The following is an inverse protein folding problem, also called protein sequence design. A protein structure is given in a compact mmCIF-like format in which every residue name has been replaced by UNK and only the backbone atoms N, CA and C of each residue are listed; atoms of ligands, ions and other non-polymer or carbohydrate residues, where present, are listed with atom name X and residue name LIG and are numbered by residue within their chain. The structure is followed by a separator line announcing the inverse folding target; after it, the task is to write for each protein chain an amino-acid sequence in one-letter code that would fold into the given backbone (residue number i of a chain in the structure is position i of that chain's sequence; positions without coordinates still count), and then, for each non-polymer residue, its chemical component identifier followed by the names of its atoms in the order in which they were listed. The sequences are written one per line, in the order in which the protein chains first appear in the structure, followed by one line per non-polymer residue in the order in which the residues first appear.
data_IF_401320566748
#
_entry.id   IF_401320566748
#
_cell.length_a   1.000
_cell.length_b   1.000
_cell.length_c   1.000
_cell.angle_alpha   90.00
_cell.angle_beta   90.00
_cell.angle_gamma   90.00
#
_symmetry.space_group_name_H-M   'P 1'
#
loop_
_entity.id
_entity.type
_entity.pdbx_description
1 polymer ?
#
# COMPACT_ATOMS: atom_id res chain seq x y z
N UNK A 1 55.44 11.21 49.12
CA UNK A 1 55.31 10.12 47.75
C UNK A 1 53.62 10.27 47.78
N UNK A 2 53.26 10.77 48.54
CA UNK A 2 51.49 10.23 48.46
C UNK A 2 50.12 11.12 47.78
N UNK A 3 50.25 12.23 46.79
CA UNK A 3 49.74 13.13 46.31
C UNK A 3 49.81 12.45 44.49
N UNK A 4 50.55 11.64 43.98
CA UNK A 4 50.16 11.58 42.92
C UNK A 4 49.67 9.52 42.40
N UNK A 5 48.50 9.44 43.68
CA UNK A 5 48.04 8.26 43.01
C UNK A 5 46.67 8.42 42.63
N UNK A 6 46.11 10.18 43.75
CA UNK A 6 45.14 9.95 43.43
C UNK A 6 44.48 10.54 42.36
N UNK A 7 45.25 11.48 41.73
CA UNK A 7 45.03 11.71 40.11
C UNK A 7 44.73 11.01 38.77
N UNK A 8 45.22 9.71 39.03
CA UNK A 8 44.86 8.54 37.93
C UNK A 8 43.91 7.75 38.09
N UNK A 9 43.63 7.98 39.06
CA UNK A 9 42.36 7.06 39.33
C UNK A 9 41.21 8.13 39.02
N UNK A 10 41.01 9.25 39.21
CA UNK A 10 39.85 9.91 38.77
C UNK A 10 39.79 10.38 37.12
N UNK A 11 40.55 10.26 36.13
CA UNK A 11 40.64 10.56 34.88
C UNK A 11 39.93 9.10 34.29
N UNK A 12 39.85 8.01 34.92
CA UNK A 12 39.59 6.90 34.31
C UNK A 12 37.98 6.24 34.90
N UNK A 13 37.64 7.09 35.83
CA UNK A 13 36.52 7.30 35.90
C UNK A 13 35.27 7.69 35.41
N UNK A 14 35.88 8.93 34.88
CA UNK A 14 35.53 9.84 34.10
C UNK A 14 35.08 9.64 32.57
N UNK A 15 36.03 8.41 32.00
CA UNK A 15 36.47 8.20 30.63
C UNK A 15 35.12 6.96 30.73
N UNK A 16 34.70 6.16 31.87
CA UNK A 16 33.73 5.42 31.71
C UNK A 16 32.58 5.76 31.79
N UNK A 17 31.99 7.12 32.08
CA UNK A 17 30.90 7.72 31.74
C UNK A 17 30.74 8.45 30.66
N UNK A 18 31.20 8.61 29.52
CA UNK A 18 31.31 8.72 28.36
C UNK A 18 31.02 7.80 27.60
N UNK A 19 30.99 6.64 27.92
CA UNK A 19 31.15 5.66 26.54
C UNK A 19 29.00 5.10 26.61
N UNK A 20 28.63 5.60 27.50
CA UNK A 20 27.22 4.66 27.87
C UNK A 20 26.00 5.29 27.10
N UNK A 21 26.56 6.58 26.18
CA UNK A 21 25.13 7.07 25.43
C UNK A 21 25.78 6.86 23.88
N UNK A 22 25.56 5.66 23.67
CA UNK A 22 25.75 4.76 22.16
C UNK A 22 24.28 4.64 22.11
N UNK A 23 23.72 5.40 21.60
CA UNK A 23 22.69 5.06 20.57
C UNK A 23 21.14 4.18 20.82
N UNK A 24 20.41 4.39 21.87
CA UNK A 24 19.16 4.18 21.59
C UNK A 24 18.14 4.88 20.34
N UNK A 25 18.52 5.43 19.52
CA UNK A 25 17.87 6.16 18.54
C UNK A 25 17.53 4.99 17.11
N UNK A 26 16.98 3.66 17.66
CA UNK A 26 16.42 3.26 16.06
C UNK A 26 14.61 3.73 16.75
N UNK A 27 14.41 4.44 16.50
CA UNK A 27 12.51 4.72 16.88
C UNK A 27 11.92 3.24 16.38
N UNK A 28 11.52 2.81 17.49
CA UNK A 28 10.50 2.09 17.51
C UNK A 28 9.45 3.12 17.54
N UNK A 29 8.68 3.79 16.53
CA UNK A 29 7.92 4.62 16.39
C UNK A 29 6.70 4.87 17.70
N UNK A 30 6.97 5.84 18.44
CA UNK A 30 5.45 5.71 19.42
C UNK A 30 4.72 6.61 18.70
N UNK A 31 3.77 5.52 18.39
CA UNK A 31 2.20 5.63 17.90
C UNK A 31 1.59 6.80 17.79
N UNK A 32 1.53 7.44 16.61
CA UNK A 32 0.25 8.07 16.28
C UNK A 32 0.96 8.99 15.01
N UNK A 33 1.95 9.44 14.72
CA UNK A 33 2.35 8.86 13.13
C UNK A 33 2.80 7.78 12.25
N UNK A 34 1.68 7.70 11.79
CA UNK A 34 1.72 6.29 11.17
C UNK A 34 1.89 6.80 9.66
N UNK A 35 3.42 6.72 9.62
CA UNK A 35 3.83 6.53 8.27
C UNK A 35 3.27 5.67 7.64
N UNK A 36 3.21 6.03 5.91
CA UNK A 36 2.99 4.97 5.10
C UNK A 36 4.24 4.21 4.11
N UNK A 37 4.53 3.35 3.61
CA UNK A 37 5.92 2.41 3.09
C UNK A 37 6.31 3.41 2.09
N UNK A 38 7.13 4.20 1.81
CA UNK A 38 7.60 4.69 0.38
C UNK A 38 7.33 3.45 -0.99
N UNK A 39 6.62 3.87 -2.21
CA UNK A 39 7.10 2.96 -3.39
C UNK A 39 8.05 3.80 -3.86
N UNK A 40 9.25 3.25 -4.42
CA UNK A 40 9.88 3.88 -5.51
C UNK A 40 9.69 4.32 -6.60
N UNK A 41 9.62 5.33 -7.07
CA UNK A 41 9.10 6.13 -8.49
C UNK A 41 7.20 6.23 -8.42
N UNK A 42 6.89 5.82 -7.36
CA UNK A 42 5.57 6.40 -7.16
C UNK A 42 5.11 7.38 -5.80
N UNK A 43 4.40 8.20 -6.13
CA UNK A 43 3.91 9.23 -5.23
C UNK A 43 2.69 8.87 -4.80
N UNK A 44 2.18 8.14 -3.52
CA UNK A 44 1.04 7.69 -3.07
C UNK A 44 1.22 6.25 -2.48
N UNK A 45 0.07 6.03 -2.27
CA UNK A 45 -1.01 5.67 -2.97
C UNK A 45 -1.66 6.85 -2.09
N UNK A 46 -2.81 7.52 -2.20
CA UNK A 46 -3.44 8.24 -1.27
C UNK A 46 -4.69 7.89 -1.74
N UNK A 47 -5.81 7.51 -0.27
CA UNK A 47 -7.41 6.93 -0.06
C UNK A 47 -7.85 7.75 0.12
N UNK A 48 -9.04 8.13 -0.51
CA UNK A 48 -10.45 9.37 -0.18
C UNK A 48 -11.43 8.35 -0.38
N UNK A 49 -12.51 8.86 0.58
CA UNK A 49 -14.13 8.51 0.29
C UNK A 49 -14.84 10.02 -0.64
N UNK A 50 -15.25 9.66 -1.60
CA UNK A 50 -15.72 10.78 -2.23
C UNK A 50 -16.87 10.16 -3.13
N UNK A 51 -17.98 10.96 -2.17
CA UNK A 51 -19.59 10.54 -2.06
C UNK A 51 -20.00 9.22 -1.52
N UNK A 52 -19.93 8.07 -2.24
CA UNK A 52 -20.18 6.39 -2.14
C UNK A 52 -19.14 5.71 -2.99
N UNK A 53 -18.07 6.36 -3.82
CA UNK A 53 -17.08 5.87 -4.36
C UNK A 53 -15.32 5.88 -3.38
N UNK A 54 -14.88 4.80 -3.05
CA UNK A 54 -13.63 4.80 -2.52
C UNK A 54 -12.41 5.19 -3.55
N UNK A 55 -12.20 6.09 -3.50
CA UNK A 55 -10.90 6.57 -4.53
C UNK A 55 -9.92 6.48 -3.91
N UNK A 56 -9.08 5.67 -4.80
CA UNK A 56 -7.49 5.71 -4.81
C UNK A 56 -6.53 6.23 -5.89
N UNK A 57 -5.65 7.33 -6.15
CA UNK A 57 -4.90 7.90 -6.58
C UNK A 57 -3.10 8.11 -6.13
N UNK A 58 -2.87 7.49 -7.68
CA UNK A 58 -1.07 7.70 -7.21
C UNK A 58 -0.22 8.06 -8.20
N UNK A 59 0.57 8.83 -8.10
CA UNK A 59 1.74 9.46 -9.40
C UNK A 59 2.57 8.83 -9.77
N UNK A 60 2.89 8.16 -11.03
CA UNK A 60 4.00 7.55 -11.71
C UNK A 60 5.03 8.50 -12.00
N UNK A 61 6.39 8.62 -11.45
CA UNK A 61 7.11 9.49 -11.55
C UNK A 61 7.92 9.17 -13.00
N UNK A 62 8.09 7.83 -13.57
CA UNK A 62 9.03 6.71 -14.39
C UNK A 62 8.05 6.77 -16.05
N UNK A 63 6.50 7.05 -15.86
CA UNK A 63 5.60 6.95 -16.90
C UNK A 63 5.21 7.96 -17.29
N UNK A 64 4.99 8.25 -18.41
CA UNK A 64 4.65 9.97 -19.25
C UNK A 64 3.22 9.03 -20.07
N UNK A 65 1.68 9.50 -20.28
CA UNK A 65 1.28 9.43 -21.54
C UNK A 65 1.05 10.44 -21.92
N UNK A 66 0.47 10.56 -23.02
CA UNK A 66 0.40 11.79 -23.93
C UNK A 66 -1.34 11.77 -23.94
N UNK A 67 -2.02 10.77 -23.51
CA UNK A 67 -3.62 11.31 -23.15
C UNK A 67 -4.10 9.98 -21.92
N UNK A 68 -5.24 10.53 -22.18
CA UNK A 68 -6.35 9.92 -20.69
C UNK A 68 -6.83 8.89 -21.30
N UNK A 69 -6.96 7.40 -20.57
CA UNK A 69 -7.67 6.56 -20.96
C UNK A 69 -8.57 6.03 -19.47
N UNK A 70 -9.99 5.34 -19.39
CA UNK A 70 -10.48 5.30 -18.63
C UNK A 70 -11.43 3.36 -19.14
N UNK A 71 -10.90 2.96 -18.41
CA UNK A 71 -11.15 1.16 -17.87
C UNK A 71 -12.33 1.09 -17.37
N UNK A 72 -13.28 0.31 -17.38
CA UNK A 72 -14.23 0.04 -16.92
C UNK A 72 -13.91 -1.64 -16.29
N UNK A 73 -14.11 -1.44 -14.86
CA UNK A 73 -13.75 -3.01 -14.45
C UNK A 73 -14.26 -3.90 -14.70
N UNK A 74 -14.45 -4.88 -14.94
CA UNK A 74 -15.31 -6.06 -15.54
C UNK A 74 -16.04 -6.58 -14.12
N UNK A 75 -17.60 -6.85 -14.26
CA UNK A 75 -18.19 -7.30 -13.20
C UNK A 75 -18.48 -6.31 -12.42
N UNK A 76 -17.60 -4.77 -12.61
CA UNK A 76 -18.56 -4.00 -11.71
C UNK A 76 -18.59 -2.44 -11.91
N UNK A 77 -20.14 -2.43 -12.48
CA UNK A 77 -20.68 -1.44 -13.68
C UNK A 77 -20.47 -0.14 -13.24
N UNK A 78 -20.18 0.39 -12.02
CA UNK A 78 -19.39 1.60 -11.36
C UNK A 78 -18.52 1.52 -10.89
N UNK A 79 -17.36 0.80 -11.41
CA UNK A 79 -15.95 0.87 -10.72
C UNK A 79 -15.38 1.33 -11.97
N UNK A 80 -14.17 2.04 -11.62
CA UNK A 80 -13.13 2.39 -12.90
C UNK A 80 -11.90 2.44 -12.52
N UNK A 81 -11.35 2.19 -13.71
CA UNK A 81 -10.04 2.71 -13.46
C UNK A 81 -9.35 3.82 -14.47
N UNK A 82 -8.75 4.81 -13.94
CA UNK A 82 -8.36 5.82 -15.23
C UNK A 82 -6.96 6.64 -14.85
N UNK A 83 -6.50 6.59 -16.07
CA UNK A 83 -4.87 6.61 -16.47
C UNK A 83 -4.88 7.76 -17.10
N UNK A 84 -4.15 8.80 -16.76
CA UNK A 84 -3.85 9.82 -17.22
C UNK A 84 -2.77 10.89 -16.92
N UNK A 85 -2.30 11.84 -17.79
CA UNK A 85 -1.27 12.53 -17.60
C UNK A 85 -1.57 13.61 -16.16
N UNK A 86 -0.40 13.13 -15.71
CA UNK A 86 -0.84 14.50 -13.78
C UNK A 86 -0.48 15.53 -14.59
N UNK A 87 -1.69 16.87 -13.92
CA UNK A 87 -1.43 18.01 -14.62
C UNK A 87 0.12 19.23 -13.77
N UNK A 88 0.27 18.48 -12.69
CA UNK A 88 1.04 18.98 -11.30
C UNK A 88 2.53 18.84 -11.45
N UNK A 89 2.75 17.39 -12.24
CA UNK A 89 3.98 17.34 -12.47
C UNK A 89 4.09 16.62 -14.06
N UNK A 90 5.50 16.05 -14.48
CA UNK A 90 5.32 15.29 -15.70
C UNK A 90 4.97 13.50 -15.87
N UNK A 91 4.58 13.31 -14.66
CA UNK A 91 4.13 11.88 -14.68
C UNK A 91 3.35 11.56 -15.31
N UNK A 92 1.82 10.12 -14.31
CA UNK A 92 1.20 9.66 -14.80
C UNK A 92 0.48 9.53 -13.61
N UNK A 93 -0.77 10.40 -13.43
CA UNK A 93 -1.73 9.61 -12.66
C UNK A 93 -2.64 8.59 -12.89
N UNK A 94 -2.79 7.68 -12.09
CA UNK A 94 -3.70 6.26 -12.03
C UNK A 94 -4.86 6.90 -10.54
N UNK A 95 -6.17 6.62 -11.08
CA UNK A 95 -7.20 6.63 -10.43
C UNK A 95 -8.04 6.03 -10.44
N UNK A 96 -8.32 5.20 -9.36
CA UNK A 96 -9.05 3.63 -8.82
C UNK A 96 -10.20 4.38 -8.52
N UNK A 97 -11.17 4.16 -8.82
CA UNK A 97 -12.95 4.51 -8.33
C UNK A 97 -13.63 3.37 -8.19
N UNK A 98 -13.98 2.79 -6.81
CA UNK A 98 -14.35 1.57 -6.71
C UNK A 98 -15.95 2.31 -5.74
N UNK A 99 -17.28 1.86 -6.69
CA UNK A 99 -18.26 2.07 -5.54
C UNK A 99 -18.46 1.15 -4.43
N UNK A 100 -19.12 1.55 -3.57
CA UNK A 100 -19.58 1.21 -2.53
C UNK A 100 -20.67 0.36 -2.62
N UNK A 101 -21.26 0.21 -3.90
CA UNK A 101 -23.01 -0.25 -4.47
C UNK A 101 -22.18 -1.55 -5.10
N UNK A 102 -21.01 -1.20 -6.11
CA UNK A 102 -20.72 -2.66 -6.37
C UNK A 102 -19.58 -3.12 -5.66
N UNK A 103 -19.37 -2.77 -4.21
CA UNK A 103 -19.01 -3.35 -3.60
C UNK A 103 -19.82 -4.47 -2.71
N UNK A 104 -20.94 -3.76 -1.92
CA UNK A 104 -21.90 -4.05 -1.04
C UNK A 104 -23.37 -4.68 -1.72
N UNK A 105 -23.30 -4.76 -2.98
CA UNK A 105 -24.65 -5.07 -3.49
C UNK A 105 -23.91 -6.07 -4.98
N UNK A 106 -22.45 -5.90 -5.10
CA UNK A 106 -22.19 -6.96 -6.52
C UNK A 106 -22.29 -8.56 -6.35
N UNK A 107 -22.27 -8.93 -6.83
CA UNK A 107 -22.76 -10.56 -6.69
C UNK A 107 -21.15 -11.26 -6.85
N UNK A 108 -20.34 -11.21 -5.88
CA UNK A 108 -18.74 -11.25 -5.49
C UNK A 108 -18.59 -12.59 -5.23
N UNK A 109 -19.93 -13.63 -5.01
CA UNK A 109 -19.87 -14.98 -4.62
C UNK A 109 -19.53 -15.98 -6.20
N UNK A 110 -19.84 -15.09 -7.49
CA UNK A 110 -19.23 -15.43 -8.59
C UNK A 110 -18.09 -15.48 -9.41
N UNK A 111 -17.50 -15.12 -8.41
CA UNK A 111 -16.09 -14.74 -8.94
C UNK A 111 -14.86 -15.68 -8.73
N UNK A 112 -13.77 -15.88 -9.04
CA UNK A 112 -12.91 -17.28 -8.90
C UNK A 112 -12.19 -16.66 -8.66
N UNK A 113 -11.72 -17.08 -7.33
CA UNK A 113 -10.67 -16.43 -6.14
C UNK A 113 -8.94 -16.45 -6.61
N UNK A 114 -8.34 -15.46 -7.02
CA UNK A 114 -7.03 -15.46 -7.29
C UNK A 114 -6.00 -14.73 -6.06
N UNK A 115 -4.96 -15.37 -6.78
CA UNK A 115 -3.69 -15.01 -6.04
C UNK A 115 -3.20 -13.92 -6.29
N UNK A 116 -2.08 -13.48 -5.98
CA UNK A 116 -0.91 -12.57 -6.96
C UNK A 116 -0.84 -13.12 -8.07
N UNK A 117 -0.16 -11.89 -8.95
CA UNK A 117 0.22 -12.51 -9.93
C UNK A 117 1.99 -13.55 -9.73
N UNK A 118 1.87 -14.34 -10.64
CA UNK A 118 2.51 -15.17 -10.75
C UNK A 118 2.63 -16.86 -9.13
N UNK A 119 1.10 -16.50 -8.94
CA UNK A 119 0.26 -17.67 -7.69
C UNK A 119 1.06 -17.55 -6.55
N UNK A 120 1.69 -16.03 -6.00
CA UNK A 120 2.03 -16.16 -4.94
C UNK A 120 1.01 -15.79 -4.05
N UNK A 121 0.79 -16.07 -2.81
CA UNK A 121 -0.33 -16.11 -1.59
C UNK A 121 -0.45 -14.26 -1.65
N UNK A 122 -2.12 -13.60 -1.21
CA UNK A 122 -2.04 -12.31 -0.95
C UNK A 122 -1.70 -12.25 0.49
N UNK A 123 -0.58 -11.30 1.04
CA UNK A 123 -0.41 -11.21 2.24
C UNK A 123 -1.53 -10.30 2.93
N UNK A 124 -1.52 -10.80 4.30
CA UNK A 124 -2.36 -10.62 5.21
C UNK A 124 -3.77 -11.48 4.93
N UNK A 125 -3.94 -12.23 4.17
CA UNK A 125 -5.48 -13.04 3.86
C UNK A 125 -5.17 -14.45 3.80
N UNK A 126 -6.23 -15.18 5.00
CA UNK A 126 -6.01 -16.58 5.26
C UNK A 126 -5.83 -17.51 4.41
N UNK A 127 -6.75 -17.25 3.17
CA UNK A 127 -6.51 -18.15 2.11
C UNK A 127 -5.36 -18.15 1.09
N UNK A 128 -4.68 -16.86 0.93
CA UNK A 128 -3.58 -16.43 0.27
C UNK A 128 -4.62 -16.41 -0.95
N UNK A 129 -5.49 -15.92 -1.29
CA UNK A 129 -6.83 -15.91 -2.27
C UNK A 129 -7.79 -15.14 -1.91
N UNK A 130 -8.10 -14.17 -2.70
CA UNK A 130 -9.70 -13.62 -2.78
C UNK A 130 -9.84 -13.77 -4.08
N UNK A 131 -11.66 -13.47 -4.52
CA UNK A 131 -12.10 -13.68 -5.28
C UNK A 131 -11.97 -11.95 -5.99
N UNK A 132 -11.64 -12.35 -7.19
CA UNK A 132 -10.67 -11.10 -8.10
C UNK A 132 -11.26 -10.96 -9.43
N UNK A 133 -10.81 -9.65 -9.86
CA UNK A 133 -10.72 -9.30 -11.45
C UNK A 133 -9.77 -9.22 -11.69
N UNK A 134 -8.59 -10.00 -12.22
CA UNK A 134 -7.47 -9.26 -13.30
C UNK A 134 -7.91 -8.95 -14.19
N UNK A 135 -6.81 -8.24 -14.86
CA UNK A 135 -6.75 -7.17 -15.86
C UNK A 135 -5.64 -6.96 -16.34
N UNK A 136 -5.57 -6.57 -17.57
CA UNK A 136 -4.03 -5.83 -18.11
C UNK A 136 -3.88 -4.41 -18.90
N UNK A 137 -4.21 -3.80 -18.54
CA UNK A 137 -3.94 -1.74 -19.59
C UNK A 137 -2.82 -1.98 -20.08
N UNK A 138 -2.59 -1.51 -21.02
CA UNK A 138 -1.51 -1.29 -22.03
C UNK A 138 -0.48 -0.79 -21.44
N UNK A 139 -0.10 -0.39 -20.37
CA UNK A 139 1.15 0.10 -19.77
C UNK A 139 1.32 -0.28 -18.50
N UNK A 140 0.37 -1.39 -17.44
CA UNK A 140 -0.16 -2.00 -16.48
C UNK A 140 -0.10 -3.33 -16.73
N UNK A 141 0.60 -4.36 -17.12
CA UNK A 141 0.27 -6.18 -17.37
C UNK A 141 0.34 -7.00 -16.08
N UNK A 142 -0.83 -7.22 -15.82
CA UNK A 142 -1.04 -8.32 -14.50
C UNK A 142 -1.66 -7.64 -13.41
N UNK A 143 -2.42 -5.99 -13.37
CA UNK A 143 -3.06 -5.50 -12.19
C UNK A 143 -4.05 -6.74 -12.19
N UNK A 144 -4.49 -6.81 -10.72
CA UNK A 144 -5.54 -7.54 -9.73
C UNK A 144 -6.05 -6.77 -8.98
N UNK A 145 -7.26 -6.69 -9.10
CA UNK A 145 -8.80 -6.09 -8.44
C UNK A 145 -9.04 -7.29 -7.32
N UNK A 146 -8.71 -6.92 -6.41
CA UNK A 146 -9.55 -7.82 -5.45
C UNK A 146 -10.92 -7.56 -4.66
N UNK A 147 -11.89 -8.05 -4.88
CA UNK A 147 -13.18 -7.23 -4.12
C UNK A 147 -13.41 -8.87 -3.10
N UNK A 148 -12.96 -8.74 -1.66
CA UNK A 148 -13.91 -9.34 -0.34
C UNK A 148 -15.10 -8.65 -0.43
N UNK A 149 -15.63 -9.44 0.37
CA UNK A 149 -16.98 -8.49 1.28
C UNK A 149 -16.07 -8.08 2.25
N UNK A 150 -14.97 -7.86 3.18
CA UNK A 150 -14.72 -7.31 4.10
C UNK A 150 -13.13 -6.70 3.88
N UNK A 151 -12.76 -6.77 2.55
CA UNK A 151 -11.47 -6.21 2.07
C UNK A 151 -11.89 -5.87 0.62
N UNK A 152 -10.87 -4.85 0.25
CA UNK A 152 -10.77 -4.49 -1.04
C UNK A 152 -9.05 -4.01 -1.24
N UNK A 153 -8.68 -4.86 -2.55
CA UNK A 153 -7.53 -5.10 -2.63
C UNK A 153 -6.90 -4.64 -4.37
N UNK A 154 -5.71 -3.55 -3.85
CA UNK A 154 -5.26 -3.39 -5.74
C UNK A 154 -3.73 -3.60 -5.69
N UNK A 155 -3.32 -4.51 -6.57
CA UNK A 155 -2.07 -4.97 -7.18
C UNK A 155 -2.06 -3.93 -8.31
N UNK A 156 -0.91 -3.62 -8.14
CA UNK A 156 -0.25 -2.61 -9.46
C UNK A 156 0.94 -3.12 -9.64
N UNK A 157 1.67 -3.39 -10.91
CA UNK A 157 2.68 -3.32 -11.29
C UNK A 157 3.77 -2.59 -11.13
N UNK A 158 5.15 -2.49 -10.72
CA UNK A 158 5.75 -1.74 -10.59
C UNK A 158 7.08 -2.40 -10.70
N UNK A 159 8.52 -2.15 -11.56
CA UNK A 159 9.43 -2.43 -11.51
C UNK A 159 10.31 -1.83 -10.40
N UNK A 160 11.77 -2.36 -10.50
CA UNK A 160 12.85 -1.76 -9.83
C UNK A 160 12.73 -1.50 -8.39
N UNK A 161 11.83 -2.43 -7.42
CA UNK A 161 11.65 -2.55 -6.30
C UNK A 161 12.84 -3.04 -5.16
N UNK A 162 14.17 -3.41 -6.05
CA UNK A 162 15.84 -3.74 -5.53
C UNK A 162 15.30 -4.78 -4.61
N UNK A 163 13.31 -5.46 -4.52
CA UNK A 163 13.17 -6.54 -3.49
C UNK A 163 13.37 -7.94 -4.59
N UNK A 164 14.11 -9.13 -4.04
CA UNK A 164 14.26 -10.57 -5.27
C UNK A 164 13.33 -11.64 -3.95
N UNK A 165 12.39 -12.06 -4.55
CA UNK A 165 10.98 -12.88 -4.25
C UNK A 165 10.66 -12.55 -2.50
N UNK A 166 10.77 -11.14 -2.65
CA UNK A 166 10.60 -11.38 -0.98
C UNK A 166 9.35 -10.01 -0.81
N UNK A 167 8.85 -10.06 0.18
CA UNK A 167 7.09 -9.40 0.36
C UNK A 167 7.66 -8.09 1.89
N UNK A 168 7.54 -7.30 1.40
CA UNK A 168 7.55 -6.03 2.63
C UNK A 168 6.16 -6.10 2.84
N UNK A 169 5.63 -5.46 4.10
CA UNK A 169 3.98 -5.57 4.33
C UNK A 169 4.14 -4.48 5.46
N UNK A 170 4.00 -3.38 5.94
CA UNK A 170 3.44 -2.60 6.33
C UNK A 170 2.07 -2.08 6.95
N UNK A 171 1.68 -1.81 7.95
CA UNK A 171 0.42 -0.85 8.12
C UNK A 171 0.01 0.84 6.59
N UNK A 172 -1.08 0.39 6.39
CA UNK A 172 -1.84 1.92 5.57
C UNK A 172 -2.18 2.64 6.30
N UNK A 173 -2.03 3.76 6.42
CA UNK A 173 -2.83 4.68 6.89
C UNK A 173 -3.59 6.06 5.95
N UNK A 174 -4.23 6.61 5.93
CA UNK A 174 -5.14 7.28 5.40
C UNK A 174 -6.07 8.11 6.41
N UNK A 175 -5.81 9.59 6.13
CA UNK A 175 -6.74 10.96 6.95
C UNK A 175 -6.06 10.33 8.85
N UNK A 176 -4.66 9.62 9.15
CA UNK A 176 -4.38 9.69 10.44
C UNK A 176 -4.98 8.46 10.89
N UNK A 177 -5.52 7.83 10.24
CA UNK A 177 -6.34 6.26 10.94
C UNK A 177 -5.90 5.01 9.82
N UNK A 178 -5.67 4.36 10.64
CA UNK A 178 -5.05 3.40 9.96
C UNK A 178 -6.41 2.45 8.99
N UNK A 179 -6.22 2.30 7.90
CA UNK A 179 -7.19 1.60 6.89
C UNK A 179 -7.03 0.55 6.41
N UNK A 180 -5.94 0.07 6.51
CA UNK A 180 -5.36 -1.51 5.98
C UNK A 180 -3.54 -1.57 6.08
N UNK A 181 -3.43 -2.45 4.57
CA UNK A 181 -2.07 -2.67 4.65
C UNK A 181 -1.62 -2.43 3.67
N UNK A 182 -0.29 -1.61 3.01
CA UNK A 182 0.49 -1.92 2.00
C UNK A 182 1.64 -3.11 1.71
N UNK A 183 2.07 -3.65 0.78
CA UNK A 183 2.81 -4.76 0.78
C UNK A 183 3.68 -4.18 -0.80
N UNK A 184 4.91 -4.56 -0.38
CA UNK A 184 6.42 -4.10 -1.57
C UNK A 184 6.13 -5.98 -1.91
N UNK A 185 6.17 -6.05 -3.15
CA UNK A 185 6.48 -7.07 -3.39
C UNK A 185 7.33 -7.72 -4.22
N UNK A 186 8.65 -8.33 -4.19
CA UNK A 186 9.45 -8.28 -5.15
C UNK A 186 9.58 -9.21 -6.16
N UNK A 187 10.08 -9.09 -7.05
CA UNK A 187 10.54 -9.68 -8.82
C UNK A 187 10.02 -10.94 -8.11
N UNK A 188 9.87 -12.47 -9.21
CA UNK A 188 10.09 -13.60 -9.03
C UNK A 188 11.39 -14.38 -9.71
N UNK A 189 11.82 -15.15 -9.66
CA UNK A 189 13.09 -15.76 -10.63
C UNK A 189 13.15 -15.30 -11.70
N UNK A 190 12.30 -15.17 -12.93
CA UNK A 190 11.84 -14.51 -13.72
C UNK A 190 12.24 -13.22 -14.19
N UNK A 191 12.59 -12.59 -13.18
CA UNK A 191 12.52 -10.68 -12.99
C UNK A 191 10.73 -10.24 -13.02
N UNK A 192 9.78 -11.16 -12.75
CA UNK A 192 8.55 -10.95 -13.36
C UNK A 192 7.68 -10.61 -12.06
N UNK A 193 6.30 -10.52 -12.14
CA UNK A 193 5.30 -9.95 -11.03
C UNK A 193 5.67 -8.99 -10.19
N UNK A 194 6.47 -8.27 -9.82
CA UNK A 194 6.85 -7.39 -9.03
C UNK A 194 5.99 -6.25 -8.98
N UNK A 195 5.83 -5.66 -7.48
CA UNK A 195 4.62 -4.47 -7.86
C UNK A 195 4.41 -4.31 -6.25
N UNK A 196 3.36 -3.66 -6.28
CA UNK A 196 3.03 -2.94 -4.68
C UNK A 196 1.31 -3.55 -4.67
N UNK A 197 0.83 -4.27 -3.12
CA UNK A 197 -0.59 -4.55 -3.32
C UNK A 197 -0.86 -3.97 -1.91
N UNK A 198 -2.02 -2.98 -2.52
CA UNK A 198 -3.17 -1.89 -1.05
C UNK A 198 -3.99 -3.07 -0.72
N UNK A 199 -4.27 -3.50 0.32
CA UNK A 199 -5.24 -3.83 0.76
C UNK A 199 -6.57 -2.83 2.00
N UNK A 200 -7.31 -2.08 1.46
CA UNK A 200 -8.25 -2.04 2.64
C UNK A 200 -9.20 -2.64 3.64
N UNK A 201 -9.20 -2.33 4.40
CA UNK A 201 -9.98 -3.23 5.78
C UNK A 201 -11.45 -2.44 5.46
N UNK A 202 -12.53 -3.29 5.13
CA UNK A 202 -14.00 -2.96 4.95
C UNK A 202 -14.50 -3.76 5.99
N UNK A 203 -14.16 -3.94 7.06
CA UNK A 203 -14.91 -4.53 7.92
C UNK A 203 -15.43 -4.17 9.18
N UNK A 204 -16.13 -4.88 10.15
CA UNK A 204 -17.06 -3.90 10.97
C UNK A 204 -17.20 -2.17 11.22
N UNK A 205 -16.57 -1.39 11.81
CA UNK A 205 -17.20 -0.61 12.45
C UNK A 205 -16.78 0.62 10.77
N UNK A 206 -15.68 0.80 10.11
CA UNK A 206 -15.95 0.58 8.85
C UNK A 206 -16.62 0.29 7.60
N UNK A 207 -17.17 -0.49 7.82
CA UNK A 207 -17.69 -0.94 7.04
C UNK A 207 -19.37 -0.49 7.08
N UNK A 208 -19.87 -0.42 8.45
CA UNK A 208 -20.72 0.19 8.84
C UNK A 208 -20.98 2.22 8.62
N UNK A 209 -19.71 2.81 8.48
CA UNK A 209 -19.67 3.79 8.31
C UNK A 209 -19.88 3.81 5.74
N UNK A 210 -18.94 2.99 5.79
CA UNK A 210 -18.98 2.78 4.03
C UNK A 210 -20.69 2.68 3.81
N UNK A 211 -21.24 1.79 4.54
CA UNK A 211 -22.65 1.44 4.29
C UNK A 211 -23.32 2.64 4.43
N UNK A 212 -23.49 3.20 5.58
CA UNK A 212 -23.90 4.50 6.09
C UNK A 212 -24.08 5.55 4.87
N UNK A 213 -23.09 6.07 4.30
CA UNK A 213 -22.50 6.72 3.26
C UNK A 213 -23.43 6.52 1.55
N UNK A 214 -23.11 5.23 1.57
CA UNK A 214 -23.71 4.63 0.55
C UNK A 214 -25.12 4.41 0.54
N UNK A 215 -25.89 4.28 1.93
CA UNK A 215 -27.03 4.84 1.24
C UNK A 215 -27.53 6.21 1.16
N UNK A 216 -26.82 7.53 1.51
CA UNK A 216 -27.14 8.62 1.55
C UNK A 216 -27.01 8.74 0.38
N UNK A 217 -26.07 8.27 -0.79
CA UNK A 217 -26.41 8.76 -2.06
C UNK A 217 -27.16 7.94 -3.30
#
# INVERSE_FOLDING_TARGET
MKSMELAKRSKLVFMSLLLSVAVFTTSCGSGKDGANLEIPGVTGPVVSLQQDDVLVTMVFDNLQLQGGLRYAIPKYPNSYIEISPDLQSNGTLMAVSISLDDVFNGNLSKLDPQSLPGGRALPGVASGRLPAVAFSIEKFHNMGVYLGPDIFGIFIPVKGLNLQNSIITARFYAGGDRVGNLSLIGEDQDGENGGFLLMLDMKGSVKKRLKKQAKKY
#
